data_IF_476173142534
#
_entry.id   IF_476173142534
#
_cell.length_a   1.000
_cell.length_b   1.000
_cell.length_c   1.000
_cell.angle_alpha   90.00
_cell.angle_beta   90.00
_cell.angle_gamma   90.00
#
_symmetry.space_group_name_H-M   'P 1'
#
loop_
_entity.id
_entity.type
_entity.pdbx_description
1 polymer ?
#
# COMPACT_ATOMS: atom_id res chain seq x y z
N UNK A 1 27.59 -9.31 -7.14
CA UNK A 1 27.03 -7.77 -7.90
C UNK A 1 26.06 -7.53 -7.10
N UNK A 2 24.84 -8.60 -6.69
CA UNK A 2 23.68 -8.33 -5.79
C UNK A 2 24.25 -7.43 -4.70
N UNK A 3 25.01 -8.55 -3.74
CA UNK A 3 25.48 -7.70 -2.60
C UNK A 3 25.87 -6.42 -2.10
N UNK A 4 26.96 -6.19 -3.66
CA UNK A 4 27.65 -4.54 -3.50
C UNK A 4 26.34 -3.44 -3.95
N UNK A 5 25.24 -4.13 -4.42
CA UNK A 5 23.91 -3.08 -4.90
C UNK A 5 23.07 -2.69 -3.53
N UNK A 6 23.38 -3.88 -2.28
CA UNK A 6 22.87 -4.12 -1.33
C UNK A 6 23.29 -2.79 -0.51
N UNK A 7 24.84 -2.88 -0.37
CA UNK A 7 25.52 -2.03 0.14
C UNK A 7 25.49 -0.76 0.03
N UNK A 8 25.35 -0.51 -1.41
CA UNK A 8 25.38 1.02 -2.02
C UNK A 8 24.26 1.64 -1.52
N UNK A 9 22.89 0.82 -1.76
CA UNK A 9 21.56 1.51 -1.67
C UNK A 9 21.70 1.77 0.00
N UNK A 10 22.21 0.45 0.69
CA UNK A 10 22.05 1.25 2.21
C UNK A 10 22.97 2.51 3.09
N UNK A 11 23.90 2.59 2.13
CA UNK A 11 25.20 3.64 2.54
C UNK A 11 25.08 4.28 2.02
N UNK A 12 24.75 4.27 0.41
CA UNK A 12 24.60 5.81 -0.34
C UNK A 12 23.07 5.91 -1.08
N UNK A 13 22.04 5.59 0.05
CA UNK A 13 20.49 5.87 -0.32
C UNK A 13 20.41 7.21 -1.35
N UNK A 14 21.00 8.46 -0.58
CA UNK A 14 20.43 9.47 -1.17
C UNK A 14 20.79 9.32 -2.74
N UNK A 15 21.93 8.66 -2.97
CA UNK A 15 22.28 8.97 -4.47
C UNK A 15 20.99 8.00 -5.75
N UNK A 16 20.81 6.40 -4.73
CA UNK A 16 19.45 5.69 -5.40
C UNK A 16 18.48 6.16 -5.40
N UNK A 17 18.33 7.12 -4.31
CA UNK A 17 16.72 7.49 -4.59
C UNK A 17 16.88 8.75 -6.05
N UNK A 18 18.31 9.76 -5.86
CA UNK A 18 17.85 10.10 -6.78
C UNK A 18 17.93 9.98 -8.35
N UNK A 19 18.63 8.71 -8.33
CA UNK A 19 19.08 7.46 -9.77
C UNK A 19 17.76 7.55 -9.99
N UNK A 20 16.81 6.97 -8.64
CA UNK A 20 15.40 5.96 -9.19
C UNK A 20 14.21 7.27 -9.53
N UNK A 21 14.24 8.20 -8.81
CA UNK A 21 13.33 9.51 -9.04
C UNK A 21 13.66 10.32 -10.19
N UNK A 22 14.51 11.05 -10.43
CA UNK A 22 14.75 11.55 -11.33
C UNK A 22 15.07 11.12 -12.79
N UNK A 23 16.17 9.58 -13.07
CA UNK A 23 16.50 9.41 -14.54
C UNK A 23 16.12 7.93 -14.58
N UNK A 24 15.11 6.90 -13.42
CA UNK A 24 14.63 5.95 -13.80
C UNK A 24 13.43 6.44 -14.36
N UNK A 25 12.39 6.93 -13.19
CA UNK A 25 10.88 7.25 -13.15
C UNK A 25 10.37 8.86 -13.59
N UNK A 26 11.51 9.77 -13.63
CA UNK A 26 10.85 10.92 -14.01
C UNK A 26 10.40 11.19 -13.51
N UNK A 27 10.29 11.77 -11.97
CA UNK A 27 8.48 11.67 -11.02
C UNK A 27 8.49 13.15 -11.71
N UNK A 28 9.04 14.23 -12.58
CA UNK A 28 8.76 15.43 -12.39
C UNK A 28 7.73 15.25 -14.20
N UNK A 29 7.49 14.78 -14.84
CA UNK A 29 6.70 14.17 -15.57
C UNK A 29 5.09 13.81 -15.15
N UNK A 30 4.36 14.67 -15.38
CA UNK A 30 2.99 14.53 -15.17
C UNK A 30 2.45 13.31 -15.72
N UNK A 31 1.72 12.76 -15.07
CA UNK A 31 0.49 11.88 -15.82
C UNK A 31 -1.14 11.94 -15.39
N UNK A 32 -1.98 11.54 -16.59
CA UNK A 32 -3.04 11.37 -16.17
C UNK A 32 -3.77 10.54 -14.89
N UNK A 33 -2.33 9.25 -14.75
CA UNK A 33 -3.34 9.04 -13.54
C UNK A 33 -1.71 8.03 -12.82
N UNK A 34 -1.83 7.39 -11.72
CA UNK A 34 -0.12 7.03 -11.77
C UNK A 34 -0.73 5.02 -11.10
N UNK A 35 -1.55 4.93 -10.78
CA UNK A 35 -2.00 3.49 -10.86
C UNK A 35 -2.14 2.78 -12.05
N UNK A 36 -2.06 1.28 -11.68
CA UNK A 36 -2.26 0.57 -12.80
C UNK A 36 -3.13 0.41 -13.87
N UNK A 37 -4.45 0.74 -13.36
CA UNK A 37 -5.72 1.08 -14.09
C UNK A 37 -6.45 2.23 -14.05
N UNK A 38 -6.32 3.32 -13.23
CA UNK A 38 -6.55 4.61 -13.15
C UNK A 38 -7.53 4.41 -12.25
N UNK A 39 -7.49 3.48 -10.81
CA UNK A 39 -8.55 3.54 -9.76
C UNK A 39 -8.15 4.78 -8.74
N UNK A 40 -6.55 5.61 -9.09
CA UNK A 40 -6.27 6.52 -8.16
C UNK A 40 -7.47 7.73 -8.64
N UNK A 41 -7.59 8.04 -10.08
CA UNK A 41 -8.73 8.76 -10.84
C UNK A 41 -10.11 8.25 -10.48
N UNK A 42 -10.33 7.02 -10.21
CA UNK A 42 -12.06 7.18 -10.10
C UNK A 42 -12.25 7.31 -8.39
N UNK A 43 -10.90 7.39 -7.94
CA UNK A 43 -11.44 7.92 -6.28
C UNK A 43 -11.36 9.40 -6.15
N UNK A 44 -10.60 10.03 -7.12
CA UNK A 44 -10.16 12.01 -7.42
C UNK A 44 -11.47 12.24 -7.42
N UNK A 45 -12.35 11.40 -8.83
CA UNK A 45 -13.35 11.94 -8.79
C UNK A 45 -15.13 11.55 -8.26
N UNK A 46 -14.74 10.50 -7.54
CA UNK A 46 -15.78 10.52 -6.12
C UNK A 46 -15.69 11.12 -5.30
N UNK A 47 -14.61 11.58 -5.07
CA UNK A 47 -14.55 12.86 -3.77
C UNK A 47 -14.11 14.06 -3.97
N UNK A 48 -15.31 14.98 -3.93
CA UNK A 48 -15.02 16.39 -4.57
C UNK A 48 -14.30 17.30 -3.22
N UNK A 49 -13.46 16.89 -2.42
CA UNK A 49 -12.59 17.42 -1.61
C UNK A 49 -11.74 16.35 -0.99
N UNK A 50 -10.41 17.06 -0.58
CA UNK A 50 -8.86 16.35 -0.48
C UNK A 50 -9.75 15.64 1.06
N UNK A 51 -9.02 14.38 1.02
CA UNK A 51 -9.22 13.49 2.07
C UNK A 51 -8.30 13.05 2.65
N UNK A 52 -8.51 12.12 3.55
CA UNK A 52 -7.15 11.23 4.26
C UNK A 52 -7.39 9.97 3.67
N UNK A 53 -6.26 9.32 3.28
CA UNK A 53 -5.85 7.69 2.92
C UNK A 53 -4.84 7.06 3.86
N UNK A 54 -4.92 5.35 3.64
CA UNK A 54 -4.19 4.82 4.22
C UNK A 54 -3.49 3.96 3.15
N UNK A 55 -2.57 3.84 2.97
CA UNK A 55 -1.72 3.00 1.63
C UNK A 55 -0.95 2.03 2.30
N UNK A 56 -1.50 0.46 2.37
CA UNK A 56 -0.62 -0.76 3.09
C UNK A 56 -0.15 -1.48 1.59
N UNK A 57 0.65 -1.81 1.24
CA UNK A 57 1.78 -2.12 0.53
C UNK A 57 2.40 -0.69 -0.61
N UNK A 58 2.31 0.06 -0.24
CA UNK A 58 2.98 1.20 -1.01
C UNK A 58 3.91 1.77 -1.81
N UNK A 59 4.29 0.80 -1.85
CA UNK A 59 5.69 0.30 -2.93
C UNK A 59 6.92 1.56 -3.39
N UNK A 60 6.13 2.38 -3.93
CA UNK A 60 6.72 3.60 -4.67
C UNK A 60 6.00 4.34 -4.87
N UNK A 61 6.33 5.80 -4.01
CA UNK A 61 5.40 6.85 -4.26
C UNK A 61 4.92 7.25 -5.46
N UNK A 62 5.62 6.98 -6.69
CA UNK A 62 4.97 7.93 -7.84
C UNK A 62 4.58 7.08 -9.13
N UNK A 63 4.48 5.38 -9.20
CA UNK A 63 5.26 4.95 -9.73
C UNK A 63 4.34 3.53 -9.08
N UNK A 64 3.26 2.86 -10.50
CA UNK A 64 2.16 2.38 -9.76
C UNK A 64 1.44 2.36 -8.36
N UNK A 65 0.57 3.47 -8.02
CA UNK A 65 0.76 3.78 -7.05
C UNK A 65 -0.86 4.59 -6.74
N UNK A 66 -1.63 3.89 -5.99
CA UNK A 66 -2.73 4.39 -5.85
C UNK A 66 -3.15 5.69 -5.32
N UNK A 67 -2.01 6.01 -4.68
CA UNK A 67 -2.98 7.33 -3.97
C UNK A 67 -1.33 8.46 -4.01
N UNK A 68 -0.93 8.46 -5.10
CA UNK A 68 0.43 9.49 -5.72
C UNK A 68 -0.92 10.92 -6.34
N UNK A 69 -1.75 10.59 -7.46
CA UNK A 69 -2.63 11.59 -7.32
C UNK A 69 -3.35 12.19 -6.80
N UNK A 70 -3.96 11.55 -5.79
CA UNK A 70 -4.87 12.44 -4.32
C UNK A 70 -3.61 12.64 -3.45
N UNK A 71 -2.95 12.94 -3.34
CA UNK A 71 -1.59 13.40 -2.69
C UNK A 71 -1.53 14.90 -3.21
N UNK A 72 -1.16 14.43 -5.38
CA UNK A 72 -0.98 15.62 -5.64
C UNK A 72 -2.23 16.81 -5.81
N UNK A 73 -3.73 16.19 -5.38
CA UNK A 73 -4.63 16.86 -5.11
C UNK A 73 -4.80 17.27 -3.97
N UNK A 74 -4.06 17.41 -2.71
CA UNK A 74 -4.26 18.20 -1.43
C UNK A 74 -4.29 17.09 -0.14
N UNK A 75 -4.70 15.42 -0.86
CA UNK A 75 -4.90 14.39 0.17
C UNK A 75 -3.30 14.33 1.43
N UNK A 76 -3.73 14.11 2.37
CA UNK A 76 -2.85 13.14 2.94
C UNK A 76 -3.17 12.00 3.60
N UNK A 77 -2.06 11.20 3.56
CA UNK A 77 -2.23 9.78 4.41
C UNK A 77 -0.99 9.30 5.32
N UNK A 78 -1.19 7.70 4.97
CA UNK A 78 -0.10 7.09 6.04
C UNK A 78 0.25 6.11 4.65
N UNK A 79 1.58 6.18 4.39
CA UNK A 79 1.91 5.29 3.49
C UNK A 79 2.66 3.86 4.73
N UNK A 80 2.18 2.43 4.62
CA UNK A 80 2.73 1.38 5.00
C UNK A 80 3.41 0.45 3.94
N UNK A 81 4.81 0.12 4.09
CA UNK A 81 5.17 -0.88 3.55
C UNK A 81 6.84 -1.50 4.17
N UNK A 82 6.30 -2.96 3.93
CA UNK A 82 7.75 -3.64 4.71
C UNK A 82 9.04 -3.41 3.75
N UNK A 83 9.30 -2.89 3.35
CA UNK A 83 10.34 -2.11 2.34
C UNK A 83 11.25 -1.37 3.02
N UNK A 84 12.14 -1.06 3.57
CA UNK A 84 12.95 0.00 4.51
C UNK A 84 13.43 1.12 3.05
N UNK A 85 13.14 0.25 1.96
CA UNK A 85 14.05 1.33 0.97
C UNK A 85 12.82 2.13 -0.04
N UNK A 86 11.65 1.76 -0.03
CA UNK A 86 10.23 2.32 -0.26
C UNK A 86 10.26 3.35 0.72
N UNK A 87 9.76 2.96 1.98
CA UNK A 87 9.55 4.08 2.62
C UNK A 87 10.82 5.29 2.86
N UNK A 88 12.03 5.04 2.94
CA UNK A 88 12.90 6.10 2.95
C UNK A 88 13.01 7.42 1.91
N UNK A 89 12.10 6.21 0.43
CA UNK A 89 11.55 7.48 -0.72
C UNK A 89 10.48 7.92 -1.06
N UNK A 90 9.62 7.25 0.40
CA UNK A 90 8.39 7.69 0.82
C UNK A 90 8.54 9.48 1.27
N UNK A 91 9.77 8.92 2.67
CA UNK A 91 9.86 9.93 3.43
C UNK A 91 10.48 11.37 2.19
N UNK A 92 11.13 11.06 1.29
CA UNK A 92 11.26 12.35 0.41
C UNK A 92 10.74 13.26 -0.54
N UNK A 93 9.76 11.87 -1.35
CA UNK A 93 8.68 12.78 -1.75
C UNK A 93 7.17 13.51 -1.21
N UNK A 94 6.96 12.42 -0.21
CA UNK A 94 5.71 12.29 0.45
C UNK A 94 5.78 12.88 1.59
N UNK A 95 6.28 14.23 2.13
CA UNK A 95 6.52 14.93 3.27
C UNK A 95 5.47 15.26 4.13
N UNK A 96 4.16 15.58 3.75
CA UNK A 96 3.02 15.84 4.45
C UNK A 96 2.38 14.57 4.48
N UNK A 97 2.87 13.21 4.52
CA UNK A 97 2.10 12.09 4.66
C UNK A 97 3.44 11.42 6.47
N UNK A 98 2.79 10.46 6.70
CA UNK A 98 3.42 9.43 7.58
C UNK A 98 3.70 8.30 7.00
N UNK A 99 5.11 8.04 7.03
CA UNK A 99 5.55 7.07 6.55
C UNK A 99 6.20 5.87 7.26
N UNK A 100 5.58 4.62 7.16
CA UNK A 100 5.83 3.64 8.03
C UNK A 100 6.21 2.50 7.51
N UNK A 101 7.46 1.95 8.16
CA UNK A 101 8.08 0.75 7.35
C UNK A 101 8.11 -0.43 8.85
N UNK A 102 6.86 -1.20 8.22
CA UNK A 102 6.34 -2.22 9.27
C UNK A 102 5.34 -3.17 8.12
N UNK A 103 5.07 -4.68 8.48
CA UNK A 103 4.31 -5.21 7.58
C UNK A 103 3.44 -5.35 8.79
N UNK A 104 1.80 -5.43 7.95
CA UNK A 104 0.47 -5.62 8.81
C UNK A 104 0.55 -7.42 9.11
N UNK A 105 -0.09 -7.37 10.33
CA UNK A 105 -0.13 -8.84 10.80
C UNK A 105 -1.49 -8.35 11.76
N UNK A 106 -1.98 -9.99 12.41
CA UNK A 106 -3.46 -9.52 13.56
C UNK A 106 -2.37 -9.42 14.70
N UNK A 107 -1.39 -9.77 14.37
CA UNK A 107 -0.57 -9.73 16.31
C UNK A 107 0.83 -8.64 16.06
N UNK A 108 1.10 -8.05 16.79
CA UNK A 108 2.33 -7.70 16.92
C UNK A 108 3.48 -8.83 17.37
N UNK A 109 4.51 -8.34 16.36
CA UNK A 109 5.96 -9.39 16.59
C UNK A 109 6.63 -9.16 15.51
N UNK A 110 7.45 -9.86 14.79
CA UNK A 110 8.34 -10.04 13.70
C UNK A 110 8.42 -10.98 12.94
N UNK A 111 8.57 -11.03 11.35
CA UNK A 111 8.36 -11.79 10.25
C UNK A 111 9.57 -11.75 9.51
N UNK A 112 9.82 -12.87 9.32
CA UNK A 112 10.82 -12.35 7.92
C UNK A 112 10.14 -12.43 6.64
N UNK A 113 10.59 -11.88 5.65
CA UNK A 113 10.62 -11.92 4.42
C UNK A 113 11.35 -11.86 3.52
N UNK A 114 10.86 -12.21 2.46
CA UNK A 114 12.01 -12.78 0.67
C UNK A 114 12.23 -11.69 -0.06
N UNK A 115 13.42 -11.36 -0.58
CA UNK A 115 12.83 -10.29 -2.13
C UNK A 115 13.54 -10.82 -2.94
N UNK A 116 13.75 -10.46 -4.00
CA UNK A 116 14.92 -10.34 -5.50
C UNK A 116 15.64 -9.30 -5.09
N UNK A 117 15.16 -8.29 -5.55
CA UNK A 117 15.75 -6.86 -5.46
C UNK A 117 15.14 -5.55 -4.77
N UNK A 118 16.23 -4.70 -4.32
CA UNK A 118 15.93 -3.80 -3.07
C UNK A 118 14.72 -2.66 -3.31
N UNK A 119 13.96 -2.95 -4.53
CA UNK A 119 12.70 -1.74 -5.09
C UNK A 119 12.18 -3.56 -5.90
N UNK A 120 12.48 -4.26 -5.68
CA UNK A 120 11.59 -5.35 -6.52
C UNK A 120 9.69 -5.18 -5.69
N UNK A 121 8.46 -5.47 -7.05
CA UNK A 121 7.26 -6.00 -6.79
C UNK A 121 7.10 -7.29 -5.71
N UNK A 122 7.91 -7.99 -6.32
CA UNK A 122 8.04 -9.38 -5.46
C UNK A 122 8.78 -9.39 -4.20
N UNK A 123 7.54 -9.06 -2.71
CA UNK A 123 8.17 -9.65 -1.84
C UNK A 123 7.55 -10.48 -1.45
N UNK A 124 7.87 -11.24 -0.65
CA UNK A 124 6.93 -12.92 -0.11
C UNK A 124 7.10 -13.20 1.69
N UNK A 125 5.64 -13.45 2.36
CA UNK A 125 6.40 -14.17 3.59
C UNK A 125 6.94 -15.30 3.61
N UNK A 126 6.90 -15.85 2.45
CA UNK A 126 7.33 -17.03 2.15
C UNK A 126 8.78 -17.15 1.49
N UNK A 127 10.01 -18.15 1.47
CA UNK A 127 10.64 -18.65 0.61
C UNK A 127 10.17 -18.87 -0.35
N UNK A 128 11.06 -18.33 -1.10
CA UNK A 128 11.06 -19.04 -2.82
C UNK A 128 12.33 -18.92 -3.79
N UNK A 129 12.78 -20.16 -3.93
CA UNK A 129 13.87 -19.97 -5.19
C UNK A 129 14.56 -18.25 -5.80
N UNK A 130 13.66 -17.63 -5.99
CA UNK A 130 13.70 -16.85 -7.16
C UNK A 130 13.85 -15.71 -5.74
N UNK A 131 13.53 -15.83 -4.49
CA UNK A 131 14.48 -14.73 -3.64
C UNK A 131 15.09 -14.77 -3.00
N UNK A 132 16.68 -14.85 -3.22
CA UNK A 132 17.83 -15.39 -2.99
C UNK A 132 17.82 -14.32 -1.55
N UNK A 133 17.40 -13.37 -1.30
CA UNK A 133 17.09 -12.47 -0.10
C UNK A 133 16.17 -12.15 1.16
N UNK A 134 16.80 -11.89 1.92
CA UNK A 134 15.73 -11.96 2.94
C UNK A 134 16.26 -10.91 4.11
N UNK A 135 15.28 -10.53 4.84
CA UNK A 135 15.22 -9.77 6.37
C UNK A 135 13.99 -9.72 7.29
N UNK A 136 14.23 -9.38 8.32
CA UNK A 136 13.68 -9.15 9.24
C UNK A 136 12.62 -7.33 9.43
N UNK A 137 11.30 -7.94 9.62
CA UNK A 137 10.35 -6.55 9.75
C UNK A 137 9.53 -6.51 10.85
N UNK A 138 9.52 -5.44 11.39
CA UNK A 138 8.38 -5.56 12.84
C UNK A 138 6.54 -5.65 11.99
N UNK A 139 5.88 -6.35 12.97
CA UNK A 139 4.82 -6.61 12.37
C UNK A 139 3.76 -5.85 13.29
N UNK A 140 2.60 -5.39 13.09
CA UNK A 140 2.12 -4.42 14.13
C UNK A 140 0.30 -4.96 13.11
N UNK A 141 -0.61 -4.62 14.21
CA UNK A 141 -2.21 -4.51 13.61
C UNK A 141 -2.20 -3.10 12.80
N UNK A 142 -3.15 -2.82 11.44
CA UNK A 142 -3.54 -2.02 10.93
C UNK A 142 -3.59 -0.89 11.96
N UNK A 143 -4.73 -1.18 12.46
CA UNK A 143 -5.47 0.00 13.94
C UNK A 143 -4.15 0.78 14.50
N UNK A 144 -3.82 -0.43 15.00
CA UNK A 144 -2.56 -0.15 16.52
C UNK A 144 -1.10 0.65 15.28
N UNK A 145 -0.90 0.15 14.11
CA UNK A 145 -0.17 1.30 13.28
C UNK A 145 -0.79 2.83 13.40
N UNK A 146 -2.15 2.92 12.58
CA UNK A 146 -2.31 3.96 12.78
C UNK A 146 -2.63 4.79 14.25
N UNK A 147 -2.75 4.41 15.25
CA UNK A 147 -3.45 4.72 16.30
C UNK A 147 -1.61 5.40 16.58
N UNK A 148 -0.50 4.71 16.47
CA UNK A 148 1.06 5.14 16.33
C UNK A 148 1.29 6.71 15.83
N UNK A 149 0.16 6.97 15.15
CA UNK A 149 0.25 8.41 14.27
C UNK A 149 -0.06 9.28 14.34
N UNK A 150 -0.11 10.97 14.20
CA UNK A 150 -0.84 12.13 14.22
C UNK A 150 -2.02 11.79 13.87
N UNK A 151 -2.20 10.54 13.07
CA UNK A 151 -3.75 10.06 12.23
C UNK A 151 -4.74 9.55 13.04
N UNK A 152 -4.44 9.04 14.64
CA UNK A 152 -5.33 8.61 15.37
C UNK A 152 -6.73 9.12 15.54
N UNK A 153 -7.43 7.84 15.18
CA UNK A 153 -8.92 8.29 15.22
C UNK A 153 -9.43 9.30 13.83
N UNK A 154 -8.80 9.51 13.07
CA UNK A 154 -9.13 10.07 11.69
C UNK A 154 -9.87 9.04 10.58
N UNK A 155 -11.15 9.13 10.74
CA UNK A 155 -11.61 8.44 9.74
C UNK A 155 -10.91 8.54 8.36
N UNK A 156 -10.93 7.36 7.58
CA UNK A 156 -10.35 6.79 6.58
C UNK A 156 -11.27 6.67 5.45
N UNK A 157 -10.97 8.15 4.65
CA UNK A 157 -11.80 8.15 3.07
C UNK A 157 -11.26 7.01 2.13
N UNK A 158 -10.07 6.97 1.93
CA UNK A 158 -9.74 5.67 0.70
C UNK A 158 -8.83 5.12 1.97
N UNK A 159 -9.27 3.45 1.41
CA UNK A 159 -8.28 2.61 2.26
C UNK A 159 -7.63 1.66 1.12
N UNK A 160 -6.18 2.29 0.75
CA UNK A 160 -5.43 0.87 -0.37
C UNK A 160 -4.91 0.19 0.22
N UNK A 161 -5.07 -1.25 -0.14
CA UNK A 161 -4.27 -2.54 0.53
C UNK A 161 -4.07 -3.42 -0.99
N UNK A 162 -2.85 -3.93 -0.73
CA UNK A 162 -2.11 -4.62 -1.74
C UNK A 162 -0.73 -4.99 -1.45
N UNK A 163 -1.08 -6.07 -0.46
CA UNK A 163 0.09 -6.99 0.42
C UNK A 163 -0.04 -8.47 -0.21
N UNK A 164 -0.28 -8.65 -1.41
CA UNK A 164 0.45 -10.61 -2.21
C UNK A 164 -0.45 -11.27 -1.20
N UNK A 165 -1.61 -11.06 -1.26
CA UNK A 165 -3.06 -12.44 -0.88
C UNK A 165 -2.93 -12.57 0.86
N UNK A 166 -2.50 -10.90 1.63
CA UNK A 166 -2.59 -10.98 2.97
C UNK A 166 -3.64 -9.69 3.57
N UNK A 167 -3.97 -9.66 2.18
CA UNK A 167 -5.15 -8.01 2.33
C UNK A 167 -6.31 -9.00 3.66
N UNK A 168 -7.01 -10.04 3.00
CA UNK A 168 -7.44 -10.07 4.85
C UNK A 168 -7.22 -10.10 5.82
N UNK A 169 -5.80 -10.53 6.50
CA UNK A 169 -5.53 -10.19 7.37
C UNK A 169 -5.39 -8.46 7.66
N UNK A 170 -5.19 -7.80 6.81
CA UNK A 170 -4.67 -6.37 6.89
C UNK A 170 -6.70 -6.09 7.13
N UNK A 171 -7.46 -6.45 6.80
CA UNK A 171 -8.65 -6.09 7.05
C UNK A 171 -9.38 -6.36 8.31
N UNK A 172 -9.05 -7.76 8.74
CA UNK A 172 -9.39 -8.12 10.03
C UNK A 172 -8.23 -7.57 10.92
N UNK A 173 -7.20 -6.86 10.67
CA UNK A 173 -6.70 -6.27 11.80
C UNK A 173 -7.04 -4.29 11.95
N UNK A 174 -7.68 -3.80 11.00
CA UNK A 174 -8.39 -2.97 11.29
C UNK A 174 -9.88 -2.75 12.19
N UNK A 175 -10.03 -1.58 12.97
CA UNK A 175 -11.06 -1.61 13.54
C UNK A 175 -11.95 -0.58 12.71
N UNK A 176 -12.74 -1.54 12.32
CA UNK A 176 -13.95 -0.86 11.13
C UNK A 176 -15.05 -0.16 12.27
N UNK A 177 -15.01 -0.17 13.43
CA UNK A 177 -16.10 0.51 14.41
C UNK A 177 -15.33 2.57 14.40
N UNK A 178 -14.45 2.32 14.56
CA UNK A 178 -13.30 3.70 14.73
C UNK A 178 -12.92 4.00 13.20
N UNK A 179 -12.31 3.42 12.58
CA UNK A 179 -11.75 3.69 11.08
C UNK A 179 -12.77 3.89 9.72
N UNK A 180 -13.71 3.07 9.72
CA UNK A 180 -15.11 2.96 8.87
C UNK A 180 -14.58 3.62 7.43
N UNK A 181 -13.50 2.94 7.04
CA UNK A 181 -13.24 3.91 5.55
C UNK A 181 -14.07 3.70 4.93
N UNK A 182 -14.48 4.73 3.93
CA UNK A 182 -15.80 5.38 2.68
C UNK A 182 -15.23 4.50 1.86
N UNK A 183 -14.42 4.87 0.98
CA UNK A 183 -13.85 3.76 0.32
C UNK A 183 -12.64 2.72 0.41
N UNK A 184 -12.70 1.45 -0.17
CA UNK A 184 -11.52 -0.07 0.25
C UNK A 184 -11.09 -0.30 -1.43
N UNK A 185 -10.02 -0.27 -1.96
CA UNK A 185 -9.41 -0.89 -2.78
C UNK A 185 -8.77 -1.99 -1.93
N UNK A 186 -8.45 -3.20 -3.29
CA UNK A 186 -8.22 -4.59 -2.88
C UNK A 186 -7.67 -5.42 -4.35
N UNK A 187 -7.03 -6.21 -4.24
CA UNK A 187 -6.54 -6.99 -4.90
C UNK A 187 -6.90 -8.03 -4.86
N UNK A 188 -7.86 -8.57 -5.47
CA UNK A 188 -8.57 -10.02 -5.21
C UNK A 188 -8.16 -10.82 -6.75
N UNK A 189 -7.07 -11.73 -6.47
CA UNK A 189 -7.05 -12.85 -7.29
C UNK A 189 -8.23 -13.95 -7.49
N UNK A 190 -8.57 -14.04 -8.87
CA UNK A 190 -10.10 -14.58 -9.25
C UNK A 190 -9.52 -16.75 -9.37
N UNK A 191 -10.08 -17.07 -8.54
CA UNK A 191 -10.33 -18.78 -7.91
C UNK A 191 -11.18 -18.93 -9.30
N UNK A 192 -11.01 -20.27 -9.57
CA UNK A 192 -11.87 -21.18 -10.32
C UNK A 192 -13.78 -21.02 -9.79
N UNK A 193 -13.57 -20.42 -8.40
CA UNK A 193 -15.09 -20.36 -8.02
C UNK A 193 -15.73 -18.88 -8.22
N UNK A 194 -15.10 -18.26 -9.07
CA UNK A 194 -15.44 -16.50 -8.97
C UNK A 194 -14.90 -15.68 -7.71
N UNK A 195 -14.69 -14.27 -8.47
CA UNK A 195 -14.52 -13.47 -7.25
C UNK A 195 -14.95 -13.46 -6.01
N UNK A 196 -16.80 -13.46 -6.42
CA UNK A 196 -17.99 -13.36 -4.86
C UNK A 196 -17.67 -14.59 -3.42
N UNK A 197 -16.77 -15.75 -4.29
CA UNK A 197 -16.45 -16.46 -3.53
C UNK A 197 -15.07 -16.39 -2.42
N UNK A 198 -14.25 -15.57 -2.73
CA UNK A 198 -13.04 -15.28 -2.31
C UNK A 198 -13.30 -14.24 -0.76
N UNK A 199 -12.72 -14.70 -0.13
CA UNK A 199 -12.92 -14.22 1.17
C UNK A 199 -12.80 -12.95 1.72
N UNK A 200 -12.13 -11.83 0.96
CA UNK A 200 -12.17 -10.36 0.77
C UNK A 200 -13.55 -10.02 0.45
N UNK A 201 -14.02 -10.25 -0.50
CA UNK A 201 -15.42 -10.14 -1.49
C UNK A 201 -16.53 -10.46 0.11
N UNK A 202 -16.36 -11.43 0.63
CA UNK A 202 -17.03 -11.79 1.79
C UNK A 202 -17.43 -11.05 2.89
N UNK A 203 -15.66 -10.72 3.00
CA UNK A 203 -15.97 -10.23 4.16
C UNK A 203 -16.59 -8.73 4.28
N UNK A 204 -16.06 -7.79 2.86
CA UNK A 204 -16.48 -6.43 2.98
C UNK A 204 -18.31 -6.57 2.59
N UNK A 205 -18.67 -7.81 1.74
CA UNK A 205 -20.24 -7.48 1.99
C UNK A 205 -20.46 -7.61 3.70
N UNK A 206 -20.43 -8.59 4.17
CA UNK A 206 -20.62 -8.50 5.43
C UNK A 206 -20.28 -7.05 6.62
N UNK A 207 -19.49 -6.56 6.16
CA UNK A 207 -19.00 -5.15 6.66
C UNK A 207 -19.96 -4.22 6.38
N UNK A 208 -20.60 -4.42 5.13
CA UNK A 208 -21.67 -3.50 4.70
C UNK A 208 -20.91 -2.71 3.53
N UNK A 209 -20.19 -2.87 2.62
CA UNK A 209 -19.59 -2.12 1.55
C UNK A 209 -20.26 -3.12 0.04
N UNK A 210 -20.76 -2.29 -1.00
CA UNK A 210 -20.89 -2.53 -1.85
C UNK A 210 -19.77 -2.73 -3.25
N UNK A 211 -19.65 -3.60 -4.19
CA UNK A 211 -18.37 -3.22 -4.81
C UNK A 211 -18.90 -2.29 -6.33
N UNK A 212 -18.12 -1.45 -6.49
CA UNK A 212 -18.13 0.33 -7.09
C UNK A 212 -17.55 0.00 -8.25
N UNK A 213 -16.28 -0.91 -8.53
CA UNK A 213 -15.70 -0.76 -9.24
C UNK A 213 -14.82 -1.97 -9.78
N UNK A 214 -14.54 -2.58 -10.57
CA UNK A 214 -13.77 -3.70 -11.17
C UNK A 214 -12.80 -3.38 -12.33
N UNK A 215 -11.75 -3.68 -12.32
CA UNK A 215 -10.38 -4.03 -13.43
C UNK A 215 -9.62 -5.13 -12.99
N UNK A 216 -9.56 -5.75 -14.54
CA UNK A 216 -8.81 -7.31 -13.73
C UNK A 216 -8.84 -7.69 -12.55
N UNK A 217 -7.97 -7.74 -11.41
CA UNK A 217 -7.83 -8.54 -10.63
C UNK A 217 -7.90 -7.42 -9.55
N UNK A 218 -8.40 -5.62 -9.28
CA UNK A 218 -8.26 -4.55 -8.53
C UNK A 218 -9.77 -4.21 -8.35
N UNK A 219 -9.91 -4.36 -7.45
CA UNK A 219 -11.77 -4.40 -6.93
C UNK A 219 -11.82 -3.12 -6.09
N UNK A 220 -13.01 -1.85 -6.23
CA UNK A 220 -13.00 -0.93 -5.31
C UNK A 220 -14.13 -1.02 -4.77
N UNK A 221 -14.27 -0.94 -3.80
CA UNK A 221 -15.41 -1.13 -2.57
C UNK A 221 -15.62 0.01 -2.07
N UNK A 222 -17.30 0.30 -1.84
CA UNK A 222 -17.65 1.74 -1.34
C UNK A 222 -18.52 1.51 -0.03
N UNK A 223 -18.58 2.01 1.05
CA UNK A 223 -19.24 1.96 2.16
C UNK A 223 -20.88 2.08 1.80
N UNK A 224 -21.47 1.40 2.35
CA UNK A 224 -23.23 1.29 2.04
C UNK A 224 -23.89 2.79 2.49
N UNK A 225 -24.56 3.49 2.46
CA UNK A 225 -25.66 4.90 3.38
C UNK A 225 -26.13 3.97 4.85
#
# INVERSE_FOLDING_TARGET
MYFFKRLIIEYCSFFYIFYDLIIRHKVFIDKKYYSQGGEDLFILKKFKKPGFYVDVGCHHPTRINNCHLLYKNGWTGINIDLNRISIKIFNFVRKKDVNVNMAISLKKGNIMYYYNKPLGLSNSLLKKKYLPFFDSIKTDRLDSIIDGTSFKNKRIDFLNIDIEGKDIDALKSLDFKRYNPKSIYVEIWDSKKGFKSHKVYKFLIKKNYSLAAKKNENYIFLKNK
#
